data_IF_608364512200
#
_entry.id   IF_608364512200
#
_cell.length_a   1.000
_cell.length_b   1.000
_cell.length_c   1.000
_cell.angle_alpha   90.00
_cell.angle_beta   90.00
_cell.angle_gamma   90.00
#
_symmetry.space_group_name_H-M   'P 1'
#
loop_
_entity.id
_entity.type
_entity.pdbx_description
1 polymer ?
#
# COMPACT_ATOMS: atom_id res chain seq x y z
N UNK A 1 8.67 -10.59 -5.75
CA UNK A 1 10.16 -9.81 -5.25
C UNK A 1 10.31 -10.09 -4.06
N UNK A 2 11.54 -10.08 -3.80
CA UNK A 2 12.74 -10.08 -3.10
C UNK A 2 13.54 -8.97 -2.12
N UNK A 3 14.10 -9.48 -1.31
CA UNK A 3 14.83 -8.09 -0.71
C UNK A 3 16.04 -7.19 -1.22
N UNK A 4 16.46 -7.94 -2.26
CA UNK A 4 17.28 -7.32 -3.80
C UNK A 4 16.81 -6.63 -4.61
N UNK A 5 15.10 -6.54 -4.50
CA UNK A 5 14.86 -5.58 -5.25
C UNK A 5 14.16 -4.39 -5.17
N UNK A 6 14.42 -4.42 -3.50
CA UNK A 6 14.04 -3.21 -3.22
C UNK A 6 14.58 -1.87 -3.08
N UNK A 7 15.63 -1.63 -4.18
CA UNK A 7 16.40 -0.56 -4.60
C UNK A 7 15.43 0.25 -5.63
N UNK A 8 15.22 -1.29 -6.94
CA UNK A 8 14.73 -1.02 -8.26
C UNK A 8 12.68 -0.82 -7.94
N UNK A 9 12.60 -1.17 -6.50
CA UNK A 9 10.89 -0.84 -6.50
C UNK A 9 10.60 0.59 -6.06
N UNK A 10 11.79 1.11 -4.84
CA UNK A 10 11.32 2.52 -4.39
C UNK A 10 11.51 3.08 -5.76
N UNK A 11 12.42 2.48 -6.79
CA UNK A 11 12.89 3.87 -8.15
C UNK A 11 11.70 4.11 -8.60
N UNK A 12 10.78 2.27 -8.99
CA UNK A 12 9.56 2.84 -9.49
C UNK A 12 8.66 3.64 -8.54
N UNK A 13 8.45 3.77 -7.16
CA UNK A 13 7.75 4.53 -6.61
C UNK A 13 7.96 5.96 -7.00
N UNK A 14 9.28 6.77 -6.75
CA UNK A 14 9.74 7.72 -7.52
C UNK A 14 9.46 8.00 -8.93
N UNK A 15 9.69 7.09 -9.94
CA UNK A 15 9.65 7.14 -11.23
C UNK A 15 7.93 7.78 -11.91
N UNK A 16 6.92 7.07 -11.24
CA UNK A 16 5.33 7.74 -10.76
C UNK A 16 4.81 8.11 -9.95
N UNK A 17 5.83 9.06 -9.23
CA UNK A 17 6.05 10.44 -8.70
C UNK A 17 4.87 9.81 -7.08
N UNK A 18 5.08 8.99 -6.70
CA UNK A 18 4.91 8.24 -5.32
C UNK A 18 6.05 8.62 -4.19
N UNK A 19 5.61 8.66 -2.96
CA UNK A 19 6.76 8.95 -2.05
C UNK A 19 7.21 7.82 -1.26
N UNK A 20 6.58 6.79 -1.72
CA UNK A 20 7.18 5.27 -0.76
C UNK A 20 8.79 5.18 -1.04
N UNK A 21 9.43 4.72 0.23
CA UNK A 21 10.66 4.53 -0.13
C UNK A 21 10.73 3.36 0.54
N UNK A 22 12.10 2.47 0.66
CA UNK A 22 12.68 1.29 0.31
C UNK A 22 12.05 0.63 1.92
N UNK A 23 11.50 1.25 2.79
CA UNK A 23 11.05 1.32 4.34
C UNK A 23 9.95 0.81 4.24
N UNK A 24 8.77 1.59 3.43
CA UNK A 24 7.31 1.01 3.16
C UNK A 24 7.68 -0.31 2.56
N UNK A 25 7.96 -0.36 1.73
CA UNK A 25 8.14 -1.47 0.77
C UNK A 25 8.76 -3.16 1.53
N UNK A 26 10.05 -2.59 2.84
CA UNK A 26 10.40 -3.74 3.37
C UNK A 26 8.55 -4.30 4.42
N UNK A 27 7.65 -3.71 4.51
CA UNK A 27 6.39 -3.67 5.49
C UNK A 27 6.12 -4.86 4.58
N UNK A 28 5.52 -4.32 2.81
CA UNK A 28 4.60 -5.72 2.28
C UNK A 28 5.57 -6.43 2.25
N UNK A 29 6.97 -6.71 2.20
CA UNK A 29 7.99 -8.25 2.18
C UNK A 29 7.50 -9.01 3.34
N UNK A 30 7.51 -8.16 4.19
CA UNK A 30 7.67 -8.79 5.35
C UNK A 30 6.19 -9.53 6.03
N UNK A 31 4.87 -8.39 6.24
CA UNK A 31 3.74 -8.48 6.50
C UNK A 31 2.38 -9.26 5.34
N UNK A 32 3.17 -9.22 3.91
CA UNK A 32 2.17 -9.44 2.83
C UNK A 32 2.71 -10.41 2.13
N UNK A 33 2.63 -9.58 0.85
CA UNK A 33 3.42 -9.95 -0.50
C UNK A 33 3.02 -9.28 -1.32
N UNK A 34 4.25 -9.25 -2.69
CA UNK A 34 4.50 -8.50 -3.63
C UNK A 34 4.87 -9.10 -4.99
N UNK A 35 4.28 -8.86 -5.74
CA UNK A 35 4.18 -9.04 -7.50
C UNK A 35 4.77 -8.43 -8.05
N UNK A 36 6.03 -8.54 -8.61
CA UNK A 36 7.11 -7.45 -9.67
C UNK A 36 6.62 -8.01 -10.85
N UNK A 37 6.89 -7.45 -11.92
CA UNK A 37 7.25 -7.49 -13.25
C UNK A 37 8.61 -6.83 -13.53
N UNK A 38 9.47 -7.77 -13.97
CA UNK A 38 10.89 -7.76 -14.19
C UNK A 38 11.11 -7.57 -15.95
N UNK A 39 11.38 -6.64 -16.59
CA UNK A 39 11.93 -6.49 -17.71
C UNK A 39 13.24 -6.36 -17.87
N UNK A 40 13.82 -6.39 -17.17
CA UNK A 40 15.72 -6.31 -17.19
C UNK A 40 16.35 -4.94 -17.13
N UNK A 41 15.57 -3.89 -16.92
CA UNK A 41 16.08 -3.13 -16.54
C UNK A 41 16.61 -2.91 -15.10
N UNK A 42 18.47 -2.56 -15.06
CA UNK A 42 18.73 -2.65 -13.78
C UNK A 42 18.29 -1.92 -12.61
N UNK A 43 17.72 -0.84 -13.03
CA UNK A 43 17.57 0.30 -12.43
C UNK A 43 16.07 0.21 -11.46
N UNK A 44 14.87 -0.27 -12.31
CA UNK A 44 13.99 0.07 -12.07
C UNK A 44 13.30 -1.29 -12.50
N UNK A 45 11.79 -1.49 -12.09
CA UNK A 45 10.77 -2.31 -12.07
C UNK A 45 10.12 -1.79 -13.00
N UNK A 46 9.77 -2.73 -14.05
CA UNK A 46 8.43 -2.38 -15.11
C UNK A 46 7.28 -2.10 -14.19
N UNK A 47 6.73 -3.11 -13.44
CA UNK A 47 5.29 -2.65 -12.71
C UNK A 47 5.47 -3.69 -11.19
N UNK A 48 4.40 -3.57 -10.61
CA UNK A 48 4.26 -3.97 -8.95
C UNK A 48 2.64 -3.71 -8.63
N UNK A 49 2.69 -4.80 -7.89
CA UNK A 49 1.64 -5.01 -6.62
C UNK A 49 1.93 -5.52 -5.65
N UNK A 50 1.04 -4.97 -4.66
CA UNK A 50 1.61 -5.28 -3.00
C UNK A 50 0.57 -5.42 -2.29
N UNK A 51 -0.05 -6.75 -1.23
CA UNK A 51 -0.98 -7.06 -0.59
C UNK A 51 -0.65 -7.04 0.73
N UNK A 52 -1.66 -5.99 1.52
CA UNK A 52 -1.40 -6.41 2.89
C UNK A 52 -2.42 -6.61 3.68
N UNK A 53 -2.38 -8.47 3.86
CA UNK A 53 -3.53 -8.74 5.22
C UNK A 53 -3.55 -8.08 6.15
N UNK A 54 -4.83 -8.07 6.91
CA UNK A 54 -5.12 -7.34 8.59
C UNK A 54 -6.25 -8.64 9.08
N UNK A 55 -5.46 -10.10 8.64
CA UNK A 55 -6.09 -11.09 9.56
C UNK A 55 -7.00 -11.82 8.36
N UNK A 56 -8.32 -12.11 8.55
CA UNK A 56 -9.07 -12.52 7.32
C UNK A 56 -9.66 -11.65 6.81
N UNK A 57 -10.54 -10.79 7.90
CA UNK A 57 -11.73 -9.63 7.52
C UNK A 57 -11.22 -8.60 6.31
N UNK A 58 -10.11 -7.63 6.45
CA UNK A 58 -9.62 -7.29 6.07
C UNK A 58 -8.31 -7.22 5.33
N UNK A 59 -7.93 -6.60 4.37
CA UNK A 59 -6.74 -6.53 3.38
C UNK A 59 -6.64 -5.23 2.52
N UNK A 60 -5.61 -4.70 2.17
CA UNK A 60 -5.17 -3.61 1.25
C UNK A 60 -4.39 -3.86 0.36
N UNK A 61 -5.17 -3.82 -1.21
CA UNK A 61 -4.29 -3.57 -2.08
C UNK A 61 -3.74 -2.67 -2.23
N UNK A 62 -2.06 -2.45 -2.39
CA UNK A 62 -1.67 -1.09 -2.72
C UNK A 62 -0.45 -1.31 -3.97
N UNK A 63 0.47 0.19 -4.10
CA UNK A 63 1.99 -0.46 -4.72
C UNK A 63 1.11 -0.88 -6.33
N UNK A 64 0.22 -0.88 -6.99
CA UNK A 64 -0.18 -0.96 -7.92
C UNK A 64 0.19 0.08 -8.78
N UNK A 65 1.52 0.07 -9.48
CA UNK A 65 2.58 0.67 -10.29
C UNK A 65 2.73 0.24 -11.27
N UNK A 66 2.54 1.03 -12.47
CA UNK A 66 3.38 0.40 -13.92
C UNK A 66 4.15 1.73 -13.95
N UNK A 67 5.18 1.59 -14.58
CA UNK A 67 6.41 2.43 -15.27
C UNK A 67 5.83 2.65 -16.52
N UNK A 68 5.92 4.41 -17.16
CA UNK A 68 5.04 4.91 -17.93
C UNK A 68 5.23 4.69 -19.36
N UNK A 69 6.07 3.84 -19.72
CA UNK A 69 6.39 3.37 -20.51
C UNK A 69 6.30 1.71 -21.04
N UNK A 70 5.79 1.30 -20.01
CA UNK A 70 4.99 0.31 -19.88
C UNK A 70 3.78 0.37 -19.58
N UNK A 71 2.99 1.40 -19.36
CA UNK A 71 1.11 1.74 -19.57
C UNK A 71 0.48 0.87 -20.55
N UNK A 72 -0.64 0.53 -20.34
CA UNK A 72 -1.49 -0.10 -21.52
C UNK A 72 -0.80 -1.49 -22.45
N UNK A 73 -0.45 -1.74 -21.78
CA UNK A 73 -0.20 -3.52 -21.99
C UNK A 73 -0.85 -4.59 -21.07
N UNK A 74 -1.39 -3.77 -20.03
CA UNK A 74 -2.57 -4.94 -19.24
C UNK A 74 -1.54 -5.25 -18.16
N UNK A 75 -0.44 -4.87 -17.70
CA UNK A 75 0.00 -5.46 -17.14
C UNK A 75 -0.65 -4.85 -15.07
N UNK A 76 -1.22 -3.98 -15.09
CA UNK A 76 -2.06 -3.73 -13.96
C UNK A 76 -2.91 -4.57 -13.88
N UNK A 77 -3.84 -4.55 -14.55
CA UNK A 77 -5.04 -6.24 -14.71
C UNK A 77 -4.67 -7.18 -14.68
N UNK A 78 -3.17 -7.68 -14.77
CA UNK A 78 -2.91 -9.10 -14.18
C UNK A 78 -2.32 -9.03 -12.76
N UNK A 79 -1.73 -7.98 -12.57
CA UNK A 79 -1.22 -8.20 -11.65
C UNK A 79 -2.26 -7.94 -9.96
N UNK A 80 -3.50 -6.67 -10.66
CA UNK A 80 -4.64 -7.05 -9.63
C UNK A 80 -5.33 -8.28 -9.69
N UNK A 81 -5.18 -8.98 -10.95
CA UNK A 81 -5.84 -10.03 -10.65
C UNK A 81 -5.33 -11.20 -9.56
N UNK A 82 -3.70 -11.08 -9.78
CA UNK A 82 -3.17 -12.07 -8.87
C UNK A 82 -3.34 -11.53 -7.58
N UNK A 83 -3.06 -10.52 -7.31
CA UNK A 83 -3.42 -9.42 -5.95
C UNK A 83 -4.94 -9.91 -4.83
N UNK A 84 -6.07 -10.09 -6.06
CA UNK A 84 -7.64 -10.89 -5.66
C UNK A 84 -7.42 -12.30 -5.43
N UNK A 85 -6.61 -12.70 -6.30
CA UNK A 85 -6.89 -14.75 -5.92
C UNK A 85 -5.67 -14.78 -4.88
N UNK A 86 -4.66 -14.02 -4.54
CA UNK A 86 -3.58 -13.99 -3.36
C UNK A 86 -4.52 -13.86 -2.13
N UNK A 87 -5.60 -13.12 -2.42
CA UNK A 87 -6.87 -12.45 -1.35
C UNK A 87 -7.56 -13.38 -1.06
N UNK A 88 -7.91 -14.24 -1.71
CA UNK A 88 -9.09 -15.15 -2.07
C UNK A 88 -9.28 -15.63 -0.34
N UNK A 89 -10.46 -15.70 0.29
CA UNK A 89 -11.57 -16.03 1.51
C UNK A 89 -10.85 -14.77 2.24
N UNK A 90 -10.60 -13.81 1.78
CA UNK A 90 -10.69 -12.65 2.87
C UNK A 90 -12.01 -11.95 2.21
N UNK A 91 -12.92 -11.44 4.04
CA UNK A 91 -13.98 -10.70 3.67
C UNK A 91 -14.29 -9.44 3.01
N UNK A 92 -13.41 -8.75 2.94
CA UNK A 92 -13.42 -7.34 2.45
C UNK A 92 -11.98 -6.98 1.85
N UNK A 93 -11.54 -6.63 0.73
CA UNK A 93 -10.59 -6.30 0.17
C UNK A 93 -10.65 -5.30 -0.44
N UNK A 94 -9.82 -3.92 0.20
CA UNK A 94 -9.81 -2.46 -0.19
C UNK A 94 -8.56 -1.80 -0.62
N UNK A 95 -8.55 -1.25 -1.52
CA UNK A 95 -7.56 -0.26 -2.11
C UNK A 95 -7.75 1.11 -1.98
N UNK A 96 -6.87 1.71 -2.38
CA UNK A 96 -6.91 3.39 -2.62
C UNK A 96 -6.69 3.55 -4.10
N UNK A 97 -7.34 4.38 -4.67
CA UNK A 97 -7.51 4.48 -6.13
C UNK A 97 -7.52 5.56 -6.71
N UNK A 98 -6.30 6.38 -8.07
CA UNK A 98 -6.22 7.62 -8.32
C UNK A 98 -7.66 7.41 -9.61
N UNK A 99 -7.76 8.49 -9.75
CA UNK A 99 -8.57 8.64 -10.79
C UNK A 99 -8.43 8.07 -11.98
N UNK A 100 -7.21 7.68 -12.27
CA UNK A 100 -7.10 7.00 -13.41
C UNK A 100 -6.74 4.64 -13.33
N UNK A 101 -6.86 4.41 -12.34
CA UNK A 101 -7.04 3.52 -11.80
C UNK A 101 -8.48 2.78 -11.44
N UNK A 102 -8.99 3.55 -10.86
CA UNK A 102 -10.77 3.46 -10.69
C UNK A 102 -11.59 2.49 -11.38
N UNK A 103 -10.69 3.22 -13.00
CA UNK A 103 -11.82 2.36 -14.09
C UNK A 103 -11.18 1.15 -14.61
N UNK A 104 -9.68 0.92 -14.11
CA UNK A 104 -9.08 -1.22 -13.92
C UNK A 104 -9.66 -1.58 -12.96
N UNK A 105 -10.15 -1.21 -11.62
CA UNK A 105 -10.40 -1.53 -10.62
C UNK A 105 -11.87 -1.87 -10.56
N UNK A 106 -12.83 -1.05 -11.17
CA UNK A 106 -14.13 -1.20 -11.35
C UNK A 106 -14.68 -2.84 -12.38
N UNK A 107 -13.65 -2.41 -13.51
CA UNK A 107 -13.76 -4.18 -14.36
C UNK A 107 -13.30 -5.02 -13.38
N UNK A 108 -13.14 -5.34 -12.08
CA UNK A 108 -12.32 -6.39 -11.61
C UNK A 108 -13.24 -6.28 -10.42
N UNK A 109 -14.79 -5.49 -10.54
CA UNK A 109 -15.91 -5.68 -9.48
C UNK A 109 -15.47 -4.84 -8.05
N UNK A 110 -14.33 -3.81 -8.01
CA UNK A 110 -14.15 -2.66 -6.88
C UNK A 110 -15.14 -2.24 -7.30
N UNK A 111 -16.49 -1.56 -5.70
CA UNK A 111 -16.75 -0.21 -5.97
C UNK A 111 -16.66 0.59 -4.85
N UNK A 112 -16.68 1.84 -5.34
CA UNK A 112 -16.32 3.01 -4.63
C UNK A 112 -17.25 2.72 -2.94
N UNK A 113 -16.53 2.92 -2.03
CA UNK A 113 -17.12 3.00 -0.67
C UNK A 113 -17.16 4.64 -0.41
N UNK A 114 -15.85 5.49 -0.04
CA UNK A 114 -15.87 6.37 0.01
C UNK A 114 -14.69 7.58 -0.89
N UNK A 115 -15.13 8.73 -0.86
CA UNK A 115 -13.94 9.75 -1.28
C UNK A 115 -12.86 10.16 -0.29
N UNK A 116 -11.70 10.50 -0.25
CA UNK A 116 -10.81 11.52 0.11
C UNK A 116 -9.97 11.44 0.01
N UNK A 117 -8.99 12.92 0.37
CA UNK A 117 -8.24 13.85 0.11
C UNK A 117 -7.08 13.71 0.57
N UNK A 118 -5.74 13.76 -0.25
CA UNK A 118 -4.42 13.75 0.35
C UNK A 118 -4.27 15.55 0.51
N UNK A 119 -3.83 16.11 1.43
CA UNK A 119 -3.71 17.62 2.01
C UNK A 119 -1.80 17.02 2.45
N UNK A 120 -1.58 18.33 1.88
CA UNK A 120 0.14 18.58 1.84
C UNK A 120 -0.15 20.30 3.00
N UNK A 121 0.51 19.96 4.14
CA UNK A 121 0.80 21.54 5.07
C UNK A 121 2.04 21.20 5.22
N UNK A 122 3.09 22.91 4.46
CA UNK A 122 4.57 22.76 4.41
C UNK A 122 4.89 23.37 5.70
N UNK A 123 4.07 23.75 6.59
CA UNK A 123 4.75 23.97 7.83
C UNK A 123 3.73 23.85 8.72
N UNK A 124 3.61 22.88 9.45
CA UNK A 124 2.50 22.60 10.62
C UNK A 124 3.48 23.77 12.23
N UNK A 125 2.68 24.38 12.50
CA UNK A 125 2.93 25.15 14.12
C UNK A 125 2.93 24.25 14.93
N UNK A 126 4.26 23.81 15.80
CA UNK A 126 3.76 22.78 16.65
C UNK A 126 2.80 23.57 18.01
N UNK A 127 1.80 22.90 18.05
CA UNK A 127 0.83 23.23 19.22
C UNK A 127 0.40 22.89 20.17
N UNK A 128 0.97 23.43 21.56
CA UNK A 128 1.19 22.76 22.23
C UNK A 128 -0.19 22.12 23.17
N UNK A 129 0.28 20.96 24.00
CA UNK A 129 -0.86 20.49 24.61
C UNK A 129 -0.66 18.45 24.06
N UNK A 130 0.15 18.01 23.41
CA UNK A 130 0.83 16.80 22.81
C UNK A 130 1.94 17.13 23.34
N UNK A 131 2.38 15.65 23.71
CA UNK A 131 3.69 15.12 24.37
C UNK A 131 4.07 14.15 23.80
N UNK A 132 5.11 13.46 23.44
CA UNK A 132 5.73 12.18 23.11
C UNK A 132 4.90 10.67 23.58
N UNK A 133 4.46 10.00 22.99
CA UNK A 133 4.26 8.61 22.97
C UNK A 133 5.15 7.92 24.10
N UNK A 134 4.40 7.08 25.22
CA UNK A 134 5.19 6.45 25.91
C UNK A 134 4.74 4.83 25.78
N UNK A 135 5.79 3.88 26.30
CA UNK A 135 5.39 2.34 26.26
C UNK A 135 4.05 2.20 27.05
N UNK A 136 3.53 2.83 28.17
CA UNK A 136 2.39 2.70 28.73
C UNK A 136 1.23 3.23 28.17
N UNK A 137 1.12 3.82 26.82
CA UNK A 137 0.46 4.36 25.97
C UNK A 137 -0.35 3.44 24.72
N UNK A 138 0.08 2.63 24.60
CA UNK A 138 0.35 1.69 23.58
C UNK A 138 -1.16 0.56 23.70
N UNK A 139 -1.50 0.24 24.81
CA UNK A 139 -3.11 -0.51 24.83
C UNK A 139 -3.76 0.49 24.21
N UNK A 140 -4.24 2.04 24.56
CA UNK A 140 -5.03 2.84 24.16
C UNK A 140 -5.01 3.03 22.76
N UNK A 141 -3.62 3.35 22.17
CA UNK A 141 -3.34 3.45 20.48
C UNK A 141 -4.06 2.61 19.63
N UNK A 142 -3.67 1.19 20.63
CA UNK A 142 -3.82 0.07 19.84
C UNK A 142 -5.56 -0.02 20.03
N UNK A 143 -6.29 -0.29 20.69
CA UNK A 143 -7.48 -0.25 21.08
C UNK A 143 -8.12 0.95 20.04
N UNK A 144 -7.64 2.27 20.49
CA UNK A 144 -8.37 3.18 19.05
C UNK A 144 -8.20 3.13 17.78
N UNK A 145 -7.10 2.29 17.54
CA UNK A 145 -6.72 2.38 15.99
C UNK A 145 -7.29 1.14 15.71
N UNK A 146 -7.70 0.10 16.28
CA UNK A 146 -8.49 -0.87 15.35
C UNK A 146 -9.74 -0.52 15.46
N UNK A 147 -10.10 -0.28 16.64
CA UNK A 147 -11.60 0.76 16.23
C UNK A 147 -11.67 1.29 15.42
N UNK A 148 -11.26 2.55 14.72
CA UNK A 148 -10.83 3.40 14.21
C UNK A 148 -10.35 2.81 12.67
N UNK A 149 -9.65 1.34 12.40
CA UNK A 149 -9.13 1.07 10.94
C UNK A 149 -10.24 -0.40 11.19
N UNK A 150 -11.05 -0.81 11.49
CA UNK A 150 -11.61 -2.14 11.50
C UNK A 150 -10.88 -2.86 11.68
N UNK A 151 -9.56 -3.47 11.75
CA UNK A 151 -8.71 -4.47 11.86
C UNK A 151 -7.33 -4.26 12.99
N UNK A 152 -6.93 -5.19 13.59
CA UNK A 152 -5.44 -5.00 14.13
C UNK A 152 -4.25 -4.78 13.21
N UNK A 153 -3.89 -4.11 13.55
CA UNK A 153 -2.32 -3.78 12.83
C UNK A 153 -1.18 -3.17 13.95
N UNK A 154 -1.03 -3.96 14.81
CA UNK A 154 0.09 -3.63 16.07
C UNK A 154 1.63 -3.37 15.31
N UNK A 155 1.69 -4.55 14.70
CA UNK A 155 3.30 -5.05 14.10
C UNK A 155 3.32 -3.77 12.99
N UNK A 156 2.45 -3.10 12.72
CA UNK A 156 3.20 -2.18 11.44
C UNK A 156 2.83 -1.11 11.97
N UNK A 157 2.02 -0.71 13.04
CA UNK A 157 2.48 0.57 14.15
C UNK A 157 3.68 0.34 14.76
N UNK A 158 4.08 -0.49 15.53
CA UNK A 158 5.63 -0.27 16.15
C UNK A 158 6.30 -0.16 15.58
N UNK A 159 6.42 0.09 13.96
CA UNK A 159 7.72 -0.11 13.29
C UNK A 159 7.77 1.54 12.71
N UNK A 160 6.84 2.31 12.90
CA UNK A 160 6.77 3.89 12.85
C UNK A 160 7.01 4.74 14.40
#
# INVERSE_FOLDING_TARGET
MVAKDLPRAAALSARVGWNQVAADWRVFLRDGAVRVVDDGDPDCLAASAAVLPYGRDLAWISMVLVREDRRRQGLATELLRWAVQRLAGTRCVALDATAAGREVYARLGFRDAFGFARWSVPDLPVTGGVRPMRAADWPAVLALDSAAFGAGREALLRDF
#
